data_IF_731837664150
#
_entry.id   IF_731837664150
#
_cell.length_a   1.000
_cell.length_b   1.000
_cell.length_c   1.000
_cell.angle_alpha   90.00
_cell.angle_beta   90.00
_cell.angle_gamma   90.00
#
_symmetry.space_group_name_H-M   'P 1'
#
loop_
_entity.id
_entity.type
_entity.pdbx_description
1 polymer ?
#
# COMPACT_ATOMS: atom_id res chain seq x y z
N UNK A 1 20.17 30.71 -34.56
CA UNK A 1 19.44 30.90 -32.83
C UNK A 1 19.56 29.36 -32.38
N UNK A 2 20.49 28.74 -31.48
CA UNK A 2 20.15 27.64 -30.85
C UNK A 2 19.22 27.63 -30.03
N UNK A 3 18.80 26.66 -30.28
CA UNK A 3 17.71 26.00 -29.46
C UNK A 3 18.51 25.59 -28.23
N UNK A 4 18.96 26.57 -26.82
CA UNK A 4 19.38 25.83 -25.82
C UNK A 4 18.31 24.36 -25.48
N UNK A 5 18.59 23.08 -25.96
CA UNK A 5 17.74 22.22 -25.21
C UNK A 5 18.00 22.49 -23.64
N UNK A 6 17.17 22.60 -22.96
CA UNK A 6 16.84 22.84 -21.61
C UNK A 6 16.65 21.03 -21.05
N UNK A 7 17.71 20.71 -20.69
CA UNK A 7 17.77 19.20 -19.93
C UNK A 7 17.16 19.52 -18.78
N UNK A 8 15.85 18.95 -18.35
CA UNK A 8 15.50 19.01 -16.96
C UNK A 8 16.25 18.38 -16.46
N UNK A 9 16.38 18.98 -15.21
CA UNK A 9 17.15 17.80 -14.36
C UNK A 9 16.03 17.10 -14.40
N UNK A 10 16.57 15.36 -14.24
CA UNK A 10 15.40 14.33 -13.92
C UNK A 10 16.30 13.86 -12.93
N UNK A 11 15.66 13.65 -11.72
CA UNK A 11 15.95 12.96 -10.24
C UNK A 11 15.70 11.51 -11.19
N UNK A 12 16.46 10.02 -11.79
CA UNK A 12 16.46 8.89 -11.49
C UNK A 12 15.74 8.51 -10.43
N UNK A 13 16.76 8.75 -9.24
CA UNK A 13 16.15 7.86 -8.15
C UNK A 13 15.44 8.38 -6.91
N UNK A 14 15.05 9.35 -7.81
CA UNK A 14 13.54 10.40 -6.92
C UNK A 14 11.83 9.41 -7.30
N UNK A 15 12.45 9.35 -9.17
CA UNK A 15 11.06 8.26 -9.72
C UNK A 15 11.42 6.79 -9.00
N UNK A 16 12.36 6.63 -9.06
CA UNK A 16 12.36 4.73 -8.40
C UNK A 16 11.80 4.59 -6.92
N UNK A 17 12.33 5.68 -6.28
CA UNK A 17 11.71 5.95 -5.01
C UNK A 17 10.23 6.41 -4.96
N UNK A 18 9.55 7.19 -5.67
CA UNK A 18 8.19 7.02 -5.71
C UNK A 18 7.53 5.93 -6.19
N UNK A 19 8.42 4.94 -7.37
CA UNK A 19 7.68 3.75 -8.04
C UNK A 19 7.51 2.96 -6.90
N UNK A 20 8.49 2.65 -5.96
CA UNK A 20 8.22 1.63 -5.06
C UNK A 20 7.44 1.86 -4.19
N UNK A 21 7.81 3.55 -3.49
CA UNK A 21 6.20 3.67 -2.81
C UNK A 21 4.96 4.04 -3.09
N UNK A 22 4.29 3.62 -4.60
CA UNK A 22 3.58 4.28 -5.04
C UNK A 22 2.83 2.47 -5.40
N UNK A 23 3.70 1.53 -5.34
CA UNK A 23 3.43 -0.35 -5.61
C UNK A 23 3.46 -0.72 -4.58
N UNK A 24 4.47 -0.53 -3.50
CA UNK A 24 4.19 -1.13 -1.94
C UNK A 24 2.26 -0.38 -1.33
N UNK A 25 2.36 0.69 -1.72
CA UNK A 25 1.32 0.93 -1.17
C UNK A 25 -0.15 0.73 -1.55
N UNK A 26 -0.02 0.31 -3.11
CA UNK A 26 -0.79 -0.36 -3.70
C UNK A 26 -1.04 -1.46 -3.28
N UNK A 27 -0.26 -1.95 -2.92
CA UNK A 27 0.06 -4.08 -2.52
C UNK A 27 -0.75 -3.79 -1.09
N UNK A 28 -0.23 -2.89 -0.60
CA UNK A 28 -0.69 -2.79 0.96
C UNK A 28 -2.27 -2.40 1.37
N UNK A 29 -2.51 -1.42 0.35
CA UNK A 29 -4.44 -1.46 0.13
C UNK A 29 -5.24 -2.42 -0.38
N UNK A 30 -3.96 -3.08 -1.24
CA UNK A 30 -5.23 -4.32 -1.94
C UNK A 30 -5.13 -5.53 -0.58
N UNK A 31 -4.16 -6.13 0.45
CA UNK A 31 -3.85 -6.45 0.89
C UNK A 31 -5.02 -6.67 2.11
N UNK A 32 -5.13 -4.80 2.55
CA UNK A 32 -5.87 -4.92 3.94
C UNK A 32 -7.48 -4.86 3.44
N UNK A 33 -7.58 -3.60 2.76
CA UNK A 33 -8.81 -3.23 1.94
C UNK A 33 -9.40 -4.55 1.36
N UNK A 34 -8.86 -5.08 0.11
CA UNK A 34 -9.21 -5.54 -0.79
C UNK A 34 -9.82 -7.18 -0.04
N UNK A 35 -8.67 -7.51 0.69
CA UNK A 35 -9.20 -8.88 1.73
C UNK A 35 -10.70 -8.55 2.42
N UNK A 36 -10.47 -7.35 3.07
CA UNK A 36 -11.86 -6.76 3.96
C UNK A 36 -13.07 -6.57 3.02
N UNK A 37 -13.12 -6.42 1.69
CA UNK A 37 -14.11 -5.94 1.07
C UNK A 37 -14.55 -7.24 0.95
N UNK A 38 -13.80 -8.30 0.06
CA UNK A 38 -14.13 -9.45 -0.12
C UNK A 38 -14.62 -10.53 1.15
N UNK A 39 -13.88 -10.44 1.90
CA UNK A 39 -15.06 -10.89 3.24
C UNK A 39 -15.97 -10.42 3.72
N UNK A 40 -16.44 -9.24 3.84
CA UNK A 40 -17.88 -8.52 3.74
C UNK A 40 -18.78 -8.73 2.72
N UNK A 41 -18.36 -8.96 1.24
CA UNK A 41 -18.69 -9.41 -0.20
C UNK A 41 -19.10 -11.06 0.52
N UNK A 42 -18.65 -11.88 0.65
CA UNK A 42 -18.73 -13.10 1.44
C UNK A 42 -19.75 -13.38 2.10
N UNK A 43 -19.95 -12.85 3.23
CA UNK A 43 -20.68 -12.54 4.67
C UNK A 43 -21.98 -11.69 4.01
N UNK A 44 -22.23 -11.87 3.11
CA UNK A 44 -23.31 -10.14 2.87
C UNK A 44 -23.09 -9.15 3.62
N UNK A 45 -22.35 -8.32 4.26
CA UNK A 45 -22.41 -7.77 5.59
C UNK A 45 -21.62 -6.97 5.26
N UNK A 46 -21.79 -5.49 4.78
CA UNK A 46 -20.69 -4.62 4.29
C UNK A 46 -21.11 -3.69 5.39
N UNK A 47 -21.68 -3.07 6.73
CA UNK A 47 -21.58 -2.68 7.43
C UNK A 47 -20.20 -2.94 8.44
N UNK A 48 -19.47 -5.12 7.81
CA UNK A 48 -18.88 -5.02 8.82
C UNK A 48 -17.24 -4.35 8.28
N UNK A 49 -17.30 -3.60 6.96
CA UNK A 49 -16.18 -2.64 6.69
C UNK A 49 -15.67 -1.39 7.88
N UNK A 50 -16.72 -0.96 8.71
CA UNK A 50 -16.10 -0.23 9.68
C UNK A 50 -16.21 -1.02 11.12
N UNK A 51 -16.40 -2.56 11.37
CA UNK A 51 -16.12 -2.98 12.49
C UNK A 51 -15.49 -4.16 11.66
N UNK A 52 -13.90 -4.33 11.50
CA UNK A 52 -13.89 -5.80 10.84
C UNK A 52 -13.27 -6.50 12.29
N UNK A 53 -13.36 -7.73 12.13
CA UNK A 53 -13.40 -8.95 12.97
C UNK A 53 -13.79 -10.21 12.68
N UNK A 54 -13.13 -11.08 13.44
CA UNK A 54 -13.20 -12.74 13.36
C UNK A 54 -14.27 -13.05 13.29
N UNK A 55 -15.19 -13.14 14.08
CA UNK A 55 -16.44 -13.00 14.57
C UNK A 55 -17.59 -12.56 14.05
N UNK A 56 -17.01 -11.75 13.19
CA UNK A 56 -18.19 -11.15 12.26
C UNK A 56 -17.61 -11.60 10.68
N UNK A 57 -16.76 -11.86 9.98
CA UNK A 57 -15.83 -11.48 8.99
C UNK A 57 -15.63 -13.06 9.18
N UNK A 58 -14.79 -13.78 9.83
CA UNK A 58 -14.06 -15.02 9.55
C UNK A 58 -12.71 -14.88 9.62
N UNK A 59 -12.04 -16.06 9.49
CA UNK A 59 -10.49 -15.83 9.02
C UNK A 59 -10.33 -15.05 7.49
N UNK A 60 -9.62 -14.24 7.23
CA UNK A 60 -9.09 -13.45 6.69
C UNK A 60 -8.67 -14.26 5.15
N UNK A 61 -8.12 -15.28 5.61
CA UNK A 61 -7.95 -16.44 4.23
C UNK A 61 -8.96 -17.06 3.88
N UNK A 62 -10.22 -17.05 4.18
CA UNK A 62 -11.23 -17.54 4.01
C UNK A 62 -11.61 -16.94 2.77
N UNK A 63 -11.41 -15.54 2.92
CA UNK A 63 -12.02 -14.48 1.42
C UNK A 63 -11.13 -14.56 0.40
N UNK A 64 -10.30 -15.10 0.62
CA UNK A 64 -9.36 -15.17 -0.76
C UNK A 64 -10.05 -16.09 -1.82
N UNK A 65 -9.53 -16.20 -2.95
CA UNK A 65 -10.32 -16.64 -4.25
C UNK A 65 -10.29 -18.12 -3.92
N UNK A 66 -11.35 -19.26 -4.43
CA UNK A 66 -10.88 -20.38 -3.31
C UNK A 66 -10.05 -21.44 -4.33
N UNK A 67 -9.61 -21.86 -2.74
CA UNK A 67 -8.53 -23.24 -2.88
C UNK A 67 -8.37 -24.79 -3.55
N UNK A 68 -9.06 -24.65 -4.79
CA UNK A 68 -8.61 -26.19 -5.45
C UNK A 68 -7.19 -26.70 -6.00
N UNK A 69 -7.90 -27.90 -6.35
CA UNK A 69 -6.56 -28.89 -6.76
C UNK A 69 -5.32 -28.29 -8.15
N UNK A 70 -5.96 -27.12 -8.05
CA UNK A 70 -5.24 -26.16 -9.41
C UNK A 70 -5.09 -24.57 -8.69
N UNK A 71 -5.15 -24.78 -7.35
CA UNK A 71 -5.18 -23.16 -6.73
C UNK A 71 -3.57 -22.90 -6.52
N UNK A 72 -2.55 -24.13 -6.24
CA UNK A 72 -0.87 -23.77 -6.01
C UNK A 72 -0.50 -23.06 -7.52
N UNK A 73 -1.61 -23.12 -8.86
CA UNK A 73 -0.83 -22.24 -10.19
C UNK A 73 -1.80 -21.28 -10.13
N UNK A 74 -2.75 -20.52 -9.26
CA UNK A 74 -3.35 -19.79 -9.59
C UNK A 74 -2.86 -18.10 -9.17
N UNK A 75 -2.14 -17.33 -9.80
CA UNK A 75 -1.64 -16.29 -9.79
C UNK A 75 -2.28 -14.98 -8.97
N UNK A 76 -3.33 -14.92 -9.05
CA UNK A 76 -4.23 -14.08 -8.81
C UNK A 76 -4.67 -14.57 -7.14
N UNK A 77 -4.40 -15.65 -6.64
CA UNK A 77 -4.79 -16.31 -4.97
C UNK A 77 -3.09 -15.55 -4.93
N UNK A 78 -1.98 -16.11 -5.23
CA UNK A 78 -0.57 -15.24 -5.06
C UNK A 78 -0.44 -13.78 -4.66
N UNK A 79 -1.39 -13.73 -5.65
CA UNK A 79 -1.18 -12.14 -5.79
C UNK A 79 -2.06 -11.20 -4.59
N UNK A 80 -3.09 -12.22 -3.79
CA UNK A 80 -3.74 -11.48 -2.94
C UNK A 80 -3.18 -12.01 -1.29
N UNK A 81 -2.67 -13.33 -1.77
CA UNK A 81 -1.95 -13.82 0.12
C UNK A 81 -0.79 -13.12 0.57
N UNK A 82 -0.02 -12.81 -0.92
CA UNK A 82 1.36 -11.62 -0.66
C UNK A 82 0.87 -10.86 -0.76
N UNK A 83 0.02 -10.13 -1.03
CA UNK A 83 -0.71 -8.65 -1.01
C UNK A 83 -0.68 -8.75 0.67
N UNK A 84 -1.31 -9.52 1.27
CA UNK A 84 -2.21 -10.03 2.46
C UNK A 84 -0.72 -10.27 3.51
N UNK A 85 -0.13 -10.65 3.00
CA UNK A 85 1.02 -10.93 3.90
C UNK A 85 1.87 -9.48 4.41
N UNK A 86 2.02 -8.63 2.96
CA UNK A 86 2.82 -7.58 2.89
C UNK A 86 1.89 -6.54 3.89
N UNK A 87 0.64 -6.69 3.61
CA UNK A 87 -0.10 -5.64 4.70
C UNK A 87 0.12 -5.82 5.73
N UNK A 88 0.34 -7.28 6.40
CA UNK A 88 1.07 -7.12 7.92
C UNK A 88 2.16 -6.25 8.27
N UNK A 89 2.90 -6.32 7.30
CA UNK A 89 4.31 -5.32 7.48
C UNK A 89 3.96 -3.76 7.42
N UNK A 90 2.82 -3.10 7.41
CA UNK A 90 2.09 -2.00 6.93
C UNK A 90 3.01 -1.14 8.05
N UNK A 91 3.06 -0.96 9.60
CA UNK A 91 4.11 -0.50 10.00
C UNK A 91 5.80 -0.38 9.70
N UNK A 92 6.36 -1.33 9.85
CA UNK A 92 7.85 -1.14 9.15
C UNK A 92 7.87 -0.59 7.79
N UNK A 93 7.04 -0.86 6.88
CA UNK A 93 7.14 -0.54 5.37
C UNK A 93 6.48 0.82 5.46
N UNK A 94 5.87 1.44 6.12
CA UNK A 94 5.45 3.03 6.35
C UNK A 94 6.47 3.76 7.46
N UNK A 95 7.45 3.04 8.29
CA UNK A 95 8.58 3.68 8.52
C UNK A 95 9.39 4.27 7.56
N UNK A 96 9.79 2.73 6.90
CA UNK A 96 10.80 3.22 5.02
C UNK A 96 10.40 4.21 4.40
N UNK A 97 8.94 3.90 4.32
CA UNK A 97 8.78 4.51 2.50
C UNK A 97 8.52 6.21 3.62
N UNK A 98 8.12 6.67 4.53
CA UNK A 98 8.46 7.81 5.29
C UNK A 98 9.73 8.54 4.96
N UNK A 99 10.79 7.46 5.60
CA UNK A 99 12.29 7.85 5.80
C UNK A 99 12.82 8.08 4.37
N UNK A 100 12.46 6.86 3.61
CA UNK A 100 13.00 7.19 1.78
C UNK A 100 12.21 8.64 0.93
N UNK A 101 11.07 9.05 1.69
CA UNK A 101 10.27 9.55 1.13
C UNK A 101 10.55 10.93 1.14
N UNK A 102 11.14 11.23 2.44
CA UNK A 102 11.97 12.72 2.62
C UNK A 102 13.28 12.69 2.90
N UNK A 103 13.98 11.63 2.80
CA UNK A 103 15.13 12.41 1.66
C UNK A 103 15.14 12.41 0.48
N UNK A 104 14.40 11.92 -0.44
CA UNK A 104 14.18 11.96 -1.78
C UNK A 104 13.48 13.44 -2.08
N UNK A 105 12.50 13.78 -1.07
CA UNK A 105 12.22 15.46 -0.97
C UNK A 105 13.00 15.89 -1.06
N UNK A 106 14.05 16.00 -0.01
CA UNK A 106 15.52 17.37 -0.01
C UNK A 106 16.16 16.98 -0.91
N UNK A 107 16.62 15.84 -1.69
CA UNK A 107 17.45 15.54 -2.62
C UNK A 107 16.80 15.96 -4.03
N UNK A 108 15.22 15.96 -4.48
CA UNK A 108 14.88 16.70 -5.83
C UNK A 108 14.46 18.18 -5.44
N UNK A 109 14.50 18.42 -4.60
CA UNK A 109 14.44 19.97 -4.28
C UNK A 109 15.80 20.73 -4.39
N UNK A 110 16.82 20.14 -3.77
CA UNK A 110 18.57 20.18 -4.50
C UNK A 110 18.62 20.41 -5.42
N UNK A 111 18.18 19.69 -6.46
CA UNK A 111 18.20 19.45 -7.94
C UNK A 111 17.45 20.02 -8.53
N UNK A 112 16.28 20.53 -8.39
CA UNK A 112 15.05 21.44 -8.97
C UNK A 112 14.24 20.79 -9.69
N UNK A 113 14.32 19.62 -9.61
CA UNK A 113 12.98 18.68 -10.30
C UNK A 113 11.55 18.36 -9.52
N UNK A 114 11.14 19.80 -9.96
CA UNK A 114 9.82 20.24 -9.22
C UNK A 114 8.63 18.97 -9.54
N UNK A 115 8.49 18.65 -10.62
CA UNK A 115 7.25 17.63 -11.28
C UNK A 115 7.52 15.65 -10.32
N UNK A 116 8.78 15.71 -10.08
CA UNK A 116 9.28 14.77 -9.11
C UNK A 116 9.22 14.74 -7.78
N UNK A 117 9.63 16.40 -7.23
CA UNK A 117 9.07 16.30 -5.95
C UNK A 117 7.94 16.49 -5.84
N UNK A 118 6.73 16.82 -6.60
CA UNK A 118 5.16 16.97 -6.25
C UNK A 118 4.83 15.85 -6.43
N UNK A 119 4.92 14.77 -6.86
CA UNK A 119 4.95 13.51 -6.88
C UNK A 119 4.94 12.38 -5.73
N UNK A 120 6.50 13.02 -5.44
CA UNK A 120 6.86 12.30 -4.55
C UNK A 120 6.33 12.80 -2.73
N UNK A 121 5.79 14.49 -2.66
CA UNK A 121 5.30 14.71 -1.84
C UNK A 121 4.17 13.96 -1.49
N UNK A 122 3.49 14.12 -2.53
CA UNK A 122 1.87 12.97 -2.17
C UNK A 122 1.73 11.47 -2.21
N UNK A 123 3.02 10.88 -2.64
CA UNK A 123 3.57 9.60 -2.21
C UNK A 123 4.18 9.20 -0.71
N UNK A 124 4.64 10.44 -0.29
CA UNK A 124 5.15 10.55 1.08
C UNK A 124 3.60 10.72 2.02
N UNK A 125 3.33 11.61 2.02
CA UNK A 125 1.74 12.16 2.17
C UNK A 125 1.02 10.79 2.48
N UNK A 126 0.02 10.17 1.04
CA UNK A 126 -0.33 8.97 1.84
C UNK A 126 0.43 7.96 2.34
N UNK A 127 1.73 7.64 2.51
CA UNK A 127 2.41 6.77 3.36
C UNK A 127 1.95 7.49 5.37
N UNK A 128 1.98 8.44 5.32
CA UNK A 128 2.03 9.53 6.43
C UNK A 128 0.33 9.15 6.76
N UNK A 129 -0.74 9.09 5.89
CA UNK A 129 -2.37 9.23 6.41
C UNK A 129 -2.10 7.73 6.51
N UNK A 130 -1.69 6.73 5.79
CA UNK A 130 -1.87 4.95 6.37
C UNK A 130 -0.98 5.24 7.33
N UNK A 131 0.15 5.50 7.67
CA UNK A 131 0.33 5.27 9.25
C UNK A 131 -0.23 5.99 10.41
N UNK A 132 -1.13 6.70 9.96
CA UNK A 132 -2.07 7.34 11.07
C UNK A 132 -2.87 6.65 11.29
N UNK A 133 -3.50 6.47 9.70
CA UNK A 133 -5.02 5.24 10.17
C UNK A 133 -4.63 4.14 10.65
N UNK A 134 -3.11 3.49 10.38
CA UNK A 134 -2.87 2.16 10.93
C UNK A 134 -3.01 2.23 12.30
N UNK A 135 -2.54 3.37 12.91
CA UNK A 135 -2.40 3.20 14.35
C UNK A 135 -3.85 3.82 15.29
N UNK A 136 -4.47 4.14 14.11
CA UNK A 136 -6.26 4.41 14.79
C UNK A 136 -6.93 2.87 15.83
N UNK A 137 -8.10 3.16 16.04
CA UNK A 137 -8.78 2.10 17.17
C UNK A 137 -9.18 0.56 15.45
N UNK A 138 -9.44 1.70 14.76
CA UNK A 138 -9.88 0.91 13.26
C UNK A 138 -8.76 -0.11 12.91
N UNK A 139 -7.46 1.17 12.74
CA UNK A 139 -6.23 0.43 12.04
C UNK A 139 -6.05 -0.76 12.52
N UNK A 140 -5.56 -0.80 14.03
CA UNK A 140 -5.08 -1.72 14.74
C UNK A 140 -6.04 -2.96 14.47
N UNK A 141 -7.06 -3.03 15.28
CA UNK A 141 -8.68 -3.94 14.67
C UNK A 141 -8.60 -4.71 13.38
N UNK A 142 -8.39 -3.91 12.21
CA UNK A 142 -7.97 -4.39 10.99
C UNK A 142 -6.89 -5.12 11.15
N UNK A 143 -6.03 -4.78 11.31
CA UNK A 143 -4.28 -5.05 11.43
C UNK A 143 -4.45 -6.66 12.18
N UNK A 144 -5.24 -6.90 13.39
CA UNK A 144 -5.28 -7.73 14.23
C UNK A 144 -5.91 -8.71 13.61
N UNK A 145 -6.90 -8.40 12.50
CA UNK A 145 -8.07 -9.35 12.14
C UNK A 145 -7.13 -9.85 10.48
N UNK A 146 -6.66 -9.34 10.16
CA UNK A 146 -5.50 -9.66 9.27
C UNK A 146 -4.19 -10.41 9.30
N UNK A 147 -3.80 -10.82 10.56
CA UNK A 147 -3.04 -11.63 11.51
C UNK A 147 -3.57 -13.16 11.75
N UNK A 148 -4.65 -12.67 11.88
CA UNK A 148 -5.23 -14.02 12.43
C UNK A 148 -5.07 -15.09 10.87
#
# INVERSE_FOLDING_TARGET
MSQQLRVRPVSLGGRVVLAAQLLMLATVLIGSLGVLLTAALRVDDLPALLSPGVERLGDPKDSLPPVGPDSAWNPLLWAFELSRVVAMFVHPLAAMALLLGLVSLVRTRLIGDRPTFRWLAIGTALWCATAVLSLTPYGMQLHHWLLD
#
